data_IF_219094412939
#
_entry.id   IF_219094412939
#
_cell.length_a   1.000
_cell.length_b   1.000
_cell.length_c   1.000
_cell.angle_alpha   90.00
_cell.angle_beta   90.00
_cell.angle_gamma   90.00
#
_symmetry.space_group_name_H-M   'P 1'
#
loop_
_entity.id
_entity.type
_entity.pdbx_description
1 polymer ?
#
# COMPACT_ATOMS: atom_id res chain seq x y z
N UNK A 1 24.44 5.41 28.62
CA UNK A 1 24.75 5.44 27.23
C UNK A 1 23.93 6.25 26.18
N UNK A 2 24.63 7.33 25.44
CA UNK A 2 23.96 7.92 24.94
C UNK A 2 23.92 7.28 23.26
N UNK A 3 22.42 6.66 23.08
CA UNK A 3 22.19 6.39 21.57
C UNK A 3 22.83 7.07 20.70
N UNK A 4 23.42 6.90 20.36
CA UNK A 4 24.12 7.56 19.17
C UNK A 4 23.35 7.07 18.02
N UNK A 5 22.32 7.05 17.50
CA UNK A 5 21.80 6.57 16.17
C UNK A 5 22.92 6.58 15.41
N UNK A 6 23.56 5.56 14.87
CA UNK A 6 24.04 5.45 13.80
C UNK A 6 23.74 5.57 12.56
N UNK A 7 24.99 6.63 12.14
CA UNK A 7 24.40 7.53 10.49
C UNK A 7 23.95 6.69 9.57
N UNK A 8 24.63 5.56 9.48
CA UNK A 8 23.76 4.50 8.09
C UNK A 8 22.59 4.07 8.41
N UNK A 9 22.05 3.99 9.76
CA UNK A 9 20.49 3.55 10.32
C UNK A 9 19.90 5.17 9.70
N UNK A 10 20.24 6.11 9.63
CA UNK A 10 19.42 7.15 9.10
C UNK A 10 19.52 7.11 7.81
N UNK A 11 20.40 7.46 7.26
CA UNK A 11 20.23 7.16 5.76
C UNK A 11 19.27 6.06 4.96
N UNK A 12 19.47 4.43 6.27
CA UNK A 12 18.55 3.97 5.59
C UNK A 12 17.24 4.33 5.67
N UNK A 13 16.41 4.56 6.76
CA UNK A 13 15.49 5.28 7.06
C UNK A 13 14.74 6.22 6.23
N UNK A 14 15.81 7.28 5.54
CA UNK A 14 15.48 8.10 4.35
C UNK A 14 15.23 7.25 3.27
N UNK A 15 16.25 6.53 2.68
CA UNK A 15 15.72 5.81 1.44
C UNK A 15 14.38 5.01 1.50
N UNK A 16 14.36 4.58 2.99
CA UNK A 16 12.77 3.45 3.11
C UNK A 16 11.57 4.55 2.93
N UNK A 17 11.57 6.20 3.78
CA UNK A 17 10.44 6.90 3.67
C UNK A 17 10.54 7.29 2.37
N UNK A 18 11.46 7.58 1.80
CA UNK A 18 11.44 7.94 -0.14
C UNK A 18 10.98 6.85 -0.59
N UNK A 19 10.83 5.79 -0.75
CA UNK A 19 10.62 4.62 -0.88
C UNK A 19 9.53 4.39 -0.71
N UNK A 20 8.27 4.71 0.12
CA UNK A 20 7.45 4.50 0.53
C UNK A 20 6.52 5.79 0.21
N UNK A 21 7.04 7.02 -0.23
CA UNK A 21 6.85 8.30 -0.65
C UNK A 21 6.19 7.80 -2.15
N UNK A 22 7.57 7.43 -2.87
CA UNK A 22 7.22 7.13 -4.51
C UNK A 22 5.85 5.94 -4.41
N UNK A 23 6.03 5.30 -3.91
CA UNK A 23 5.18 4.21 -3.37
C UNK A 23 3.85 4.99 -3.54
N UNK A 24 3.54 5.27 -2.76
CA UNK A 24 2.16 6.30 -2.51
C UNK A 24 1.71 7.03 -3.47
N UNK A 25 3.03 8.04 -3.99
CA UNK A 25 2.65 9.14 -5.36
C UNK A 25 1.76 7.74 -6.58
N UNK A 26 2.89 7.05 -7.00
CA UNK A 26 2.66 5.57 -7.65
C UNK A 26 1.39 5.28 -8.05
N UNK A 27 1.18 4.72 -6.58
CA UNK A 27 -1.09 4.52 -6.17
C UNK A 27 -1.76 5.42 -6.69
N UNK A 28 -1.52 6.88 -5.98
CA UNK A 28 -2.74 7.87 -6.19
C UNK A 28 -2.22 7.77 -7.96
N UNK A 29 -1.81 7.95 -8.65
CA UNK A 29 -1.33 8.16 -9.91
C UNK A 29 -2.84 7.26 -10.70
N UNK A 30 -1.90 6.03 -10.73
CA UNK A 30 -2.25 4.77 -10.62
C UNK A 30 -3.71 4.17 -10.32
N UNK A 31 -4.36 4.56 -9.44
CA UNK A 31 -5.96 4.02 -8.65
C UNK A 31 -6.46 5.68 -8.12
N UNK A 32 -6.26 7.09 -9.04
CA UNK A 32 -6.51 7.65 -8.58
C UNK A 32 -8.31 7.79 -7.29
N UNK A 33 -8.19 8.28 -6.18
CA UNK A 33 -9.31 8.58 -5.45
C UNK A 33 -9.51 7.79 -4.40
N UNK A 34 -8.97 6.28 -4.56
CA UNK A 34 -8.45 5.82 -3.12
C UNK A 34 -7.66 6.14 -2.00
N UNK A 35 -7.95 6.04 -0.77
CA UNK A 35 -6.96 6.59 0.56
C UNK A 35 -5.99 5.15 0.33
N UNK A 36 -4.72 5.10 0.29
CA UNK A 36 -3.79 4.32 0.53
C UNK A 36 -2.92 4.62 1.81
N UNK A 37 -2.30 4.01 2.59
CA UNK A 37 -1.50 3.81 3.44
C UNK A 37 -0.23 2.87 3.10
N UNK A 38 0.82 3.79 2.53
CA UNK A 38 2.47 3.30 2.53
C UNK A 38 3.34 2.88 3.46
N UNK A 39 3.98 2.22 4.21
CA UNK A 39 5.08 2.05 5.20
C UNK A 39 6.47 1.66 4.19
N UNK A 40 7.14 2.12 4.53
CA UNK A 40 8.37 0.68 3.98
C UNK A 40 9.14 0.77 5.32
N UNK A 41 10.18 -0.37 5.38
CA UNK A 41 10.98 -0.46 6.45
C UNK A 41 11.74 -1.93 6.64
N UNK A 42 12.97 -1.66 6.97
CA UNK A 42 13.70 -3.55 7.26
C UNK A 42 13.75 -4.50 6.15
N UNK A 43 13.43 -3.62 4.35
CA UNK A 43 13.36 -4.49 3.64
C UNK A 43 11.89 -4.65 3.02
N UNK A 44 10.94 -4.62 3.72
CA UNK A 44 9.75 -4.45 3.42
C UNK A 44 8.65 -3.35 3.15
N UNK A 45 7.87 -3.33 2.01
CA UNK A 45 7.14 -2.34 2.04
C UNK A 45 5.61 -2.80 2.42
N UNK A 46 4.74 -2.12 3.05
CA UNK A 46 3.45 -2.54 3.15
C UNK A 46 2.12 -1.60 2.72
N UNK A 47 1.49 -2.47 2.02
CA UNK A 47 0.35 -1.17 1.54
C UNK A 47 -1.17 -1.65 2.13
N UNK A 48 -1.64 -1.01 2.31
CA UNK A 48 -3.34 -0.81 3.02
C UNK A 48 -4.03 0.26 2.21
N UNK A 49 -5.44 -0.29 2.23
CA UNK A 49 -6.53 0.19 1.59
C UNK A 49 -7.45 0.98 2.79
N UNK A 50 -6.93 2.17 3.09
CA UNK A 50 -7.47 3.03 3.56
C UNK A 50 -9.14 3.15 4.40
N UNK A 51 -9.67 2.89 2.78
CA UNK A 51 -11.34 2.79 2.51
C UNK A 51 -12.56 2.00 2.92
N UNK A 52 -11.21 0.93 3.15
CA UNK A 52 -11.71 -0.12 3.39
C UNK A 52 -12.35 -0.63 4.94
N UNK A 53 -11.60 0.55 5.77
CA UNK A 53 -11.10 0.68 7.25
C UNK A 53 -10.77 -1.30 7.67
N UNK A 54 -10.42 -1.61 6.52
CA UNK A 54 -10.36 -3.53 7.17
C UNK A 54 -8.60 -3.14 7.25
N UNK A 55 -7.83 -4.23 8.14
CA UNK A 55 -6.70 -4.03 8.09
C UNK A 55 -6.04 -5.42 6.75
N UNK A 56 -6.80 -5.42 5.68
CA UNK A 56 -6.42 -5.99 4.76
C UNK A 56 -5.35 -5.13 3.78
N UNK A 57 -4.29 -5.68 3.53
CA UNK A 57 -3.12 -4.83 2.07
C UNK A 57 -2.46 -6.11 1.84
N UNK A 58 -1.23 -5.68 1.41
CA UNK A 58 -0.04 -6.33 1.28
C UNK A 58 1.08 -6.20 1.59
N UNK A 59 2.39 -7.11 1.72
CA UNK A 59 3.60 -6.45 1.83
C UNK A 59 4.35 -7.47 0.68
N UNK A 60 5.74 -6.27 0.57
CA UNK A 60 6.61 -6.85 -0.82
C UNK A 60 7.84 -6.93 -0.08
N UNK A 61 8.91 -8.28 -0.32
CA UNK A 61 10.04 -7.69 0.50
C UNK A 61 10.99 -7.22 -1.15
N UNK A 62 11.36 -6.31 -0.69
CA UNK A 62 12.77 -5.21 -1.89
C UNK A 62 13.76 -5.83 -1.35
N UNK A 63 14.07 -6.54 -1.25
CA UNK A 63 15.49 -7.32 -0.37
C UNK A 63 16.24 -8.05 -1.84
N UNK A 64 15.15 -9.07 -2.16
CA UNK A 64 15.26 -10.37 -2.72
C UNK A 64 15.43 -10.23 -4.00
N UNK A 65 14.84 -8.79 -4.93
CA UNK A 65 13.42 -9.22 -6.12
C UNK A 65 13.70 -7.79 -6.68
N UNK A 66 14.65 -7.75 -7.67
CA UNK A 66 14.43 -7.16 -9.21
C UNK A 66 14.36 -5.68 -9.32
N UNK A 67 14.55 -5.10 -10.60
CA UNK A 67 14.55 -3.78 -11.05
C UNK A 67 13.74 -2.90 -10.24
N UNK A 68 13.82 -1.74 -10.24
CA UNK A 68 12.86 -0.70 -9.63
C UNK A 68 11.40 -1.14 -10.85
N UNK A 69 11.50 -1.01 -11.92
CA UNK A 69 10.71 -1.92 -12.40
C UNK A 69 9.78 -2.59 -12.89
N UNK A 70 9.81 -3.99 -11.98
CA UNK A 70 9.45 -4.76 -11.82
C UNK A 70 9.00 -5.17 -10.52
N UNK A 71 9.39 -4.19 -9.14
CA UNK A 71 8.65 -3.91 -8.33
C UNK A 71 7.49 -3.06 -8.44
N UNK A 72 7.60 -1.66 -8.93
CA UNK A 72 6.70 -1.13 -9.49
C UNK A 72 5.63 -2.05 -10.37
N UNK A 73 5.93 -2.84 -11.34
CA UNK A 73 4.51 -3.84 -11.61
C UNK A 73 3.76 -4.61 -10.42
N UNK A 74 5.02 -5.52 -10.15
CA UNK A 74 4.09 -6.03 -8.44
C UNK A 74 3.49 -4.90 -7.95
N UNK A 75 4.13 -3.98 -7.02
CA UNK A 75 2.95 -3.29 -6.21
C UNK A 75 1.88 -2.48 -7.43
N UNK A 76 1.60 -2.43 -8.85
CA UNK A 76 0.57 -1.97 -9.24
C UNK A 76 -1.00 -3.23 -9.59
N UNK A 77 -0.04 -4.76 -9.41
CA UNK A 77 -0.83 -5.75 -9.86
C UNK A 77 -1.75 -6.20 -8.02
N UNK A 78 -0.82 -6.25 -7.28
CA UNK A 78 -1.24 -6.29 -5.92
C UNK A 78 -2.10 -5.42 -5.51
N UNK A 79 -2.00 -4.25 -6.38
CA UNK A 79 -2.83 -2.75 -5.54
C UNK A 79 -4.24 -3.21 -6.48
N UNK A 80 -4.12 -3.76 -7.46
CA UNK A 80 -5.26 -3.83 -8.52
C UNK A 80 -6.07 -5.07 -8.22
N UNK A 81 -5.42 -6.14 -7.28
CA UNK A 81 -6.11 -7.45 -6.80
C UNK A 81 -6.81 -7.25 -5.59
N UNK A 82 -5.88 -6.16 -5.08
CA UNK A 82 -6.60 -6.10 -3.59
C UNK A 82 -7.92 -5.17 -3.96
N UNK A 83 -8.11 -3.93 -4.74
CA UNK A 83 -9.96 -3.40 -5.17
C UNK A 83 -10.52 -4.66 -5.77
N UNK A 84 -10.07 -5.60 -6.09
CA UNK A 84 -10.48 -6.57 -6.70
C UNK A 84 -11.47 -7.15 -6.11
N UNK A 85 -10.28 -7.84 -4.59
CA UNK A 85 -10.96 -8.78 -3.09
C UNK A 85 -12.24 -7.56 -2.62
N UNK A 86 -12.41 -6.59 -2.55
CA UNK A 86 -13.17 -5.84 -2.06
C UNK A 86 -14.63 -5.54 -2.80
N UNK A 87 -14.68 -6.16 -4.22
CA UNK A 87 -15.55 -5.83 -5.26
C UNK A 87 -15.54 -4.00 -5.73
N UNK A 88 -14.00 -3.87 -5.59
CA UNK A 88 -14.40 -2.15 -6.23
C UNK A 88 -13.57 -2.38 -7.64
N UNK A 89 -13.27 -1.29 -8.29
CA UNK A 89 -13.31 -0.96 -9.57
C UNK A 89 -11.87 -1.02 -9.69
N UNK A 90 -10.88 -1.32 -10.65
CA UNK A 90 -9.85 -1.08 -10.84
C UNK A 90 -9.37 0.64 -11.60
N UNK A 91 -8.73 1.03 -11.22
CA UNK A 91 -8.04 2.65 -11.97
C UNK A 91 -8.74 3.34 -10.88
N UNK A 92 -9.50 4.64 -11.77
CA UNK A 92 -9.84 5.73 -10.42
C UNK A 92 -10.92 4.98 -9.55
N UNK A 93 -10.89 5.55 -8.15
CA UNK A 93 -12.23 5.03 -7.47
C UNK A 93 -13.73 5.41 -8.04
N UNK A 94 -14.82 4.80 -7.78
CA UNK A 94 -15.77 4.71 -7.48
C UNK A 94 -16.58 5.41 -6.32
N UNK A 95 -16.57 7.12 -5.58
CA UNK A 95 -17.24 6.83 -4.26
C UNK A 95 -18.86 5.96 -4.46
N UNK A 96 -19.61 6.13 -4.98
CA UNK A 96 -20.56 5.14 -4.69
C UNK A 96 -20.42 3.46 -4.55
N UNK A 97 -19.31 3.04 -5.23
CA UNK A 97 -19.25 1.68 -5.09
C UNK A 97 -18.47 1.50 -3.73
N UNK A 98 -18.02 2.60 -3.38
CA UNK A 98 -16.94 2.41 -1.62
C UNK A 98 -17.98 2.84 -0.97
N UNK A 99 -19.35 3.83 -1.31
CA UNK A 99 -20.09 3.47 0.11
C UNK A 99 -21.36 2.66 0.51
N UNK A 100 -21.19 1.85 -1.19
CA UNK A 100 -22.56 0.93 -1.45
C UNK A 100 -21.51 -0.12 -0.84
N UNK A 101 -20.16 -0.71 -0.48
CA UNK A 101 -19.83 -1.61 -0.17
C UNK A 101 -19.89 -2.54 0.84
N UNK A 102 -20.23 -4.04 0.88
CA UNK A 102 -20.40 -4.83 2.14
C UNK A 102 -19.70 -4.48 3.00
N UNK A 103 -20.21 -4.10 4.45
CA UNK A 103 -19.51 -4.45 5.37
C UNK A 103 -20.25 -4.98 6.61
N UNK A 104 -19.22 -5.14 7.71
CA UNK A 104 -19.24 -6.23 8.96
C UNK A 104 -20.00 -4.97 9.89
N UNK A 105 -20.43 -5.43 10.97
CA UNK A 105 -21.16 -4.74 12.12
C UNK A 105 -19.75 -3.62 12.59
N UNK A 106 -18.63 -3.64 12.63
CA UNK A 106 -17.74 -2.88 13.10
C UNK A 106 -17.63 -1.78 11.45
N UNK A 107 -18.26 -1.91 10.61
CA UNK A 107 -18.20 -0.73 9.54
C UNK A 107 -17.15 -1.13 8.36
N UNK A 108 -16.37 -2.48 8.94
CA UNK A 108 -15.35 -2.30 7.16
C UNK A 108 -15.33 -3.13 6.55
N UNK A 109 -15.32 -2.74 5.22
CA UNK A 109 -15.46 -3.56 4.06
C UNK A 109 -15.02 -5.32 4.15
N UNK A 110 -15.87 -5.97 3.85
CA UNK A 110 -15.78 -7.35 3.95
C UNK A 110 -15.35 -7.96 2.62
N UNK A 111 -14.10 -8.48 2.73
CA UNK A 111 -13.26 -9.20 1.52
C UNK A 111 -13.95 -10.08 1.24
N UNK A 112 -14.12 -10.28 -0.34
CA UNK A 112 -14.72 -11.62 -0.98
C UNK A 112 -13.78 -12.09 -1.85
N UNK A 113 -13.58 -13.96 -0.79
CA UNK A 113 -12.75 -14.52 -0.98
C UNK A 113 -13.32 -15.58 -2.29
#
# INVERSE_FOLDING_TARGET
MTHVADESSLIDRVAELDFAKRTAERLHQKYPGYLWGVNAGGGVVSVLLLDSLSQMGFALNYIRTFSASDMDKQIDMLAGELLERYRLKRGAADQAQIDAARRDVAGRMILET
#
